data_IF_968745438798
#
_entry.id   IF_968745438798
#
_cell.length_a   1.000
_cell.length_b   1.000
_cell.length_c   1.000
_cell.angle_alpha   90.00
_cell.angle_beta   90.00
_cell.angle_gamma   90.00
#
_symmetry.space_group_name_H-M   'P 1'
#
loop_
_entity.id
_entity.type
_entity.pdbx_description
1 polymer ?
#
# COMPACT_ATOMS: atom_id res chain seq x y z
N UNK A 1 10.57 -11.44 -4.45
CA UNK A 1 10.07 -10.76 -4.20
C UNK A 1 8.77 -11.13 -3.40
N UNK A 2 8.33 -9.84 -2.67
CA UNK A 2 7.05 -9.73 -1.71
C UNK A 2 6.50 -8.95 -2.55
N UNK A 3 5.06 -9.09 -2.28
CA UNK A 3 4.17 -7.87 -2.95
C UNK A 3 3.08 -7.85 -1.60
N UNK A 4 2.96 -6.64 -0.85
CA UNK A 4 1.76 -6.18 -0.34
C UNK A 4 0.16 -5.33 -1.16
N UNK A 5 -0.71 -6.31 -1.12
CA UNK A 5 -1.56 -5.13 -1.17
C UNK A 5 -2.88 -4.94 0.06
N UNK A 6 -2.89 -3.62 0.11
CA UNK A 6 -3.61 -3.33 1.03
C UNK A 6 -5.16 -2.40 0.25
N UNK A 7 -6.31 -3.37 0.54
CA UNK A 7 -7.76 -2.61 -0.41
C UNK A 7 -8.26 -1.69 0.39
N UNK A 8 -7.98 -0.73 0.11
CA UNK A 8 -8.88 0.74 0.30
C UNK A 8 -10.21 1.07 -0.49
N UNK A 9 -11.33 1.00 0.53
CA UNK A 9 -12.12 1.70 0.22
C UNK A 9 -12.42 3.13 0.58
N UNK A 10 -12.58 4.11 0.23
CA UNK A 10 -12.80 5.58 0.27
C UNK A 10 -14.13 5.83 0.71
N UNK A 11 -14.85 6.44 1.35
CA UNK A 11 -15.45 7.82 1.10
C UNK A 11 -15.40 8.63 0.31
N UNK A 12 -16.51 8.58 -0.65
CA UNK A 12 -16.51 9.59 -1.97
C UNK A 12 -15.92 11.32 -1.30
N UNK A 13 -16.37 11.50 -0.35
CA UNK A 13 -16.44 12.88 -0.04
C UNK A 13 -15.19 13.09 0.38
N UNK A 14 -14.30 12.05 0.72
CA UNK A 14 -12.86 12.49 1.05
C UNK A 14 -11.71 11.85 0.38
N UNK A 15 -12.36 11.31 -1.09
CA UNK A 15 -11.32 10.57 -1.86
C UNK A 15 -10.18 11.29 -2.33
N UNK A 16 -10.34 12.83 -2.39
CA UNK A 16 -9.73 13.46 -2.73
C UNK A 16 -8.24 14.24 -1.78
N UNK A 17 -8.68 14.21 -0.16
CA UNK A 17 -7.84 14.37 0.53
C UNK A 17 -7.11 13.03 0.90
N UNK A 18 -7.92 11.77 1.03
CA UNK A 18 -7.05 10.72 1.12
C UNK A 18 -6.07 10.48 0.45
N UNK A 19 -6.03 10.34 -0.88
CA UNK A 19 -4.74 11.03 -2.29
C UNK A 19 -3.63 11.87 -1.72
N UNK A 20 -4.42 12.57 -1.22
CA UNK A 20 -2.91 13.65 -1.12
C UNK A 20 -2.57 13.23 -0.05
N UNK A 21 -3.05 12.77 1.15
CA UNK A 21 -2.25 12.23 2.28
C UNK A 21 -1.62 10.96 1.81
N UNK A 22 -2.24 10.13 1.18
CA UNK A 22 -1.08 9.04 0.17
C UNK A 22 0.63 9.75 -0.05
N UNK A 23 0.13 10.28 -1.10
CA UNK A 23 1.14 10.64 -2.28
C UNK A 23 2.16 11.71 -1.12
N UNK A 24 1.51 12.43 0.05
CA UNK A 24 2.45 13.39 0.44
C UNK A 24 3.25 12.71 1.53
N UNK A 25 2.15 11.86 2.58
CA UNK A 25 2.84 11.24 3.99
C UNK A 25 3.27 9.71 3.73
N UNK A 26 2.55 9.01 2.85
CA UNK A 26 2.46 7.64 3.17
C UNK A 26 3.62 7.25 2.18
N UNK A 27 3.56 7.42 0.68
CA UNK A 27 4.45 7.59 0.26
C UNK A 27 6.04 7.13 0.36
N UNK A 28 6.42 8.78 0.95
CA UNK A 28 7.62 8.72 1.48
C UNK A 28 8.34 8.24 2.65
N UNK A 29 7.49 7.79 3.39
CA UNK A 29 7.98 7.28 4.15
C UNK A 29 7.94 5.87 3.73
N UNK A 30 7.20 5.08 3.28
CA UNK A 30 7.13 3.00 2.65
C UNK A 30 8.55 3.51 2.04
N UNK A 31 8.77 4.28 1.15
CA UNK A 31 9.90 4.50 0.36
C UNK A 31 11.25 4.16 0.63
N UNK A 32 11.28 4.99 1.96
CA UNK A 32 12.76 5.31 3.20
C UNK A 32 12.90 3.79 3.58
N UNK A 33 11.80 2.65 3.68
CA UNK A 33 11.97 1.48 4.70
C UNK A 33 12.96 0.49 3.86
N UNK A 34 13.72 -0.07 4.31
CA UNK A 34 14.78 -1.40 3.92
C UNK A 34 14.14 -2.02 3.41
N UNK A 35 15.08 -2.71 2.07
CA UNK A 35 13.93 -3.87 1.17
C UNK A 35 12.77 -3.09 0.62
N UNK A 36 11.96 -1.86 0.41
CA UNK A 36 11.02 -1.25 0.03
C UNK A 36 11.36 -0.96 -1.80
N UNK A 37 10.91 -1.83 -2.43
CA UNK A 37 10.93 -1.52 -4.10
C UNK A 37 9.87 -0.76 -4.68
N UNK A 38 9.04 -0.72 -4.23
CA UNK A 38 7.74 0.42 -5.05
C UNK A 38 6.91 0.28 -4.16
N UNK A 39 6.26 1.40 -4.38
CA UNK A 39 4.81 1.69 -3.81
C UNK A 39 3.96 2.63 -4.21
N UNK A 40 2.92 1.94 -4.66
CA UNK A 40 1.70 2.47 -5.26
C UNK A 40 0.13 2.61 -5.22
N UNK A 41 -0.58 3.55 -5.54
CA UNK A 41 -1.52 3.44 -5.85
C UNK A 41 -2.43 3.01 -6.88
N UNK A 42 -3.36 1.75 -6.58
CA UNK A 42 -4.01 1.26 -7.65
C UNK A 42 -5.48 2.02 -7.68
N UNK A 43 -5.69 2.84 -8.86
CA UNK A 43 -7.50 3.35 -8.92
C UNK A 43 -7.76 2.66 -9.90
N UNK A 44 -9.04 2.07 -9.21
CA UNK A 44 -9.85 1.55 -10.24
C UNK A 44 -10.29 1.95 -11.54
N UNK A 45 -10.55 1.10 -12.35
CA UNK A 45 -11.35 1.37 -13.72
C UNK A 45 -12.37 1.79 -13.20
N UNK A 46 -13.55 0.02 -12.85
CA UNK A 46 -14.32 -0.04 -13.05
C UNK A 46 -14.64 0.83 -10.83
N UNK A 47 -15.97 1.82 -10.94
CA UNK A 47 -16.09 2.08 -9.96
C UNK A 47 -16.12 1.63 -8.71
N UNK A 48 -16.58 0.10 -8.80
CA UNK A 48 -17.18 -0.80 -7.66
C UNK A 48 -16.24 -1.60 -7.35
N UNK A 49 -15.10 -0.96 -7.67
CA UNK A 49 -13.48 -1.69 -7.56
C UNK A 49 -13.14 -0.83 -6.22
N UNK A 50 -12.25 -1.33 -5.47
CA UNK A 50 -11.46 -0.87 -4.60
C UNK A 50 -10.16 -0.38 -5.02
N UNK A 51 -9.96 1.06 -4.41
CA UNK A 51 -8.16 1.17 -4.06
C UNK A 51 -7.57 -0.50 -3.81
N UNK A 52 -5.98 0.21 -4.36
CA UNK A 52 -5.31 -0.89 -3.79
C UNK A 52 -3.99 -0.10 -3.48
N UNK A 53 -3.04 -0.09 -2.09
CA UNK A 53 -2.14 0.30 -2.02
C UNK A 53 -1.14 -1.07 -2.58
N UNK A 54 -0.15 -1.30 -3.66
CA UNK A 54 0.75 -2.02 -3.39
C UNK A 54 1.92 -1.65 -2.82
N UNK A 55 2.34 -2.58 -2.69
CA UNK A 55 3.87 -2.03 -2.12
C UNK A 55 4.88 -3.76 -2.13
N UNK A 56 6.12 -3.08 -2.66
CA UNK A 56 6.82 -4.77 -3.33
C UNK A 56 8.20 -4.50 -2.50
N UNK A 57 8.74 -5.45 -1.93
CA UNK A 57 9.78 -5.81 -1.07
C UNK A 57 11.08 -6.24 -1.69
N UNK A 58 12.04 -6.60 -1.53
CA UNK A 58 13.33 -7.61 -2.09
C UNK A 58 13.14 -8.84 -1.24
N UNK A 59 12.92 -8.64 -0.15
CA UNK A 59 12.73 -10.25 0.71
C UNK A 59 11.77 -10.24 1.68
N UNK A 60 10.80 -10.81 2.11
CA UNK A 60 9.51 -11.27 3.36
C UNK A 60 10.16 -10.66 4.18
N UNK A 61 11.55 -11.13 5.15
CA UNK A 61 12.22 -10.61 5.81
C UNK A 61 11.94 -8.74 6.10
N UNK A 62 12.22 -7.93 5.35
CA UNK A 62 11.76 -6.43 5.06
C UNK A 62 10.72 -6.50 5.13
N UNK A 63 9.83 -7.23 4.07
CA UNK A 63 8.26 -6.89 4.50
C UNK A 63 7.68 -7.34 5.71
N UNK A 64 8.26 -8.32 6.72
CA UNK A 64 7.95 -8.06 7.57
C UNK A 64 8.00 -7.38 9.29
N UNK A 65 9.42 -6.99 8.50
CA UNK A 65 10.08 -5.77 9.19
C UNK A 65 9.28 -4.79 9.50
N UNK A 66 8.70 -4.11 8.01
CA UNK A 66 7.82 -3.28 8.10
C UNK A 66 6.70 -3.02 8.87
N UNK A 67 6.24 -4.53 8.28
CA UNK A 67 4.51 -4.85 9.48
C UNK A 67 4.66 -4.61 10.72
N UNK A 68 5.48 -5.15 11.07
CA UNK A 68 6.06 -5.51 13.08
C UNK A 68 6.38 -3.77 13.49
N UNK A 69 6.91 -3.13 13.04
CA UNK A 69 7.41 -2.06 13.47
C UNK A 69 6.39 -1.27 13.81
N UNK A 70 5.80 -1.36 13.33
CA UNK A 70 4.48 -0.33 13.88
C UNK A 70 4.12 0.64 12.12
N UNK A 71 5.43 0.66 11.57
CA UNK A 71 4.73 2.00 10.51
C UNK A 71 4.20 1.62 9.72
N UNK A 72 3.51 0.42 9.00
CA UNK A 72 2.61 0.36 8.44
C UNK A 72 0.96 0.62 9.18
N UNK A 73 1.07 0.38 10.11
CA UNK A 73 -0.27 0.61 11.26
C UNK A 73 -0.31 2.28 11.39
N UNK A 74 1.39 2.93 11.74
CA UNK A 74 1.06 4.38 11.74
C UNK A 74 0.00 5.09 10.42
N UNK A 75 0.80 4.49 9.16
CA UNK A 75 0.32 4.94 8.10
C UNK A 75 -1.09 4.95 7.87
N UNK A 76 -1.56 3.68 8.16
CA UNK A 76 -2.76 3.21 7.66
C UNK A 76 -3.91 3.94 9.03
N UNK A 77 -3.91 4.40 9.97
CA UNK A 77 -4.12 5.55 11.43
C UNK A 77 -4.25 6.36 10.69
N UNK A 78 -3.26 7.47 9.62
CA UNK A 78 -3.77 8.59 8.50
C UNK A 78 -4.92 8.68 8.14
N UNK A 79 -4.80 8.10 7.36
CA UNK A 79 -6.27 7.91 6.55
C UNK A 79 -6.98 7.45 7.10
N UNK A 80 -7.42 6.55 8.28
CA UNK A 80 -8.66 5.90 8.67
C UNK A 80 -10.33 6.39 8.61
N UNK A 81 -9.77 7.97 9.06
CA UNK A 81 -11.06 8.61 9.39
C UNK A 81 -11.44 8.58 7.75
N UNK A 82 -11.06 8.19 6.39
CA UNK A 82 -11.77 8.62 4.93
C UNK A 82 -12.08 6.88 4.67
N UNK A 83 -11.80 5.98 4.97
CA UNK A 83 -12.26 4.54 4.51
C UNK A 83 -14.03 4.67 5.18
N UNK A 84 -14.73 3.92 3.81
CA UNK A 84 -15.73 3.58 4.29
C UNK A 84 -15.80 2.13 4.87
N UNK A 85 -14.53 1.12 5.36
CA UNK A 85 -14.75 -0.14 5.72
C UNK A 85 -13.11 0.17 6.15
N UNK A 86 -12.68 -1.22 6.98
CA UNK A 86 -11.39 -1.23 7.64
C UNK A 86 -10.97 -2.06 5.87
N UNK A 87 -9.51 -1.32 6.03
CA UNK A 87 -8.36 -1.89 4.92
C UNK A 87 -8.38 -3.23 5.14
N UNK A 88 -8.14 -3.84 3.77
CA UNK A 88 -7.82 -5.71 3.57
C UNK A 88 -6.50 -5.84 3.51
N UNK A 89 -5.89 -6.43 3.75
CA UNK A 89 -4.45 -6.84 3.21
C UNK A 89 -3.77 -8.35 3.00
N UNK A 90 -3.54 -8.14 1.85
CA UNK A 90 -3.47 -9.73 1.34
C UNK A 90 -1.12 -9.41 0.61
N UNK A 91 -1.00 -10.70 1.15
CA UNK A 91 -0.10 -11.05 0.96
C UNK A 91 0.97 -11.73 -0.68
N UNK A 92 1.59 -11.62 -1.46
CA UNK A 92 1.90 -12.45 -2.24
C UNK A 92 2.95 -12.52 -2.18
N UNK A 93 3.65 -13.69 -3.23
CA UNK A 93 5.09 -13.53 -3.45
C UNK A 93 4.77 -13.41 -5.16
N UNK A 94 6.08 -12.96 -5.45
CA UNK A 94 6.27 -12.90 -6.81
C UNK A 94 8.08 -13.26 -7.53
N UNK A 95 8.17 -13.64 -9.34
CA UNK A 95 9.64 -13.68 -8.88
C UNK A 95 9.73 -12.63 -9.29
N UNK A 96 11.56 -12.30 -9.67
CA UNK A 96 11.74 -11.08 -10.49
C UNK A 96 11.18 -11.46 -11.92
N UNK A 97 11.35 -10.41 -12.76
CA UNK A 97 10.69 -10.46 -13.98
C UNK A 97 12.29 -10.80 -14.82
N UNK A 98 12.67 -11.74 -15.74
CA UNK A 98 13.07 -12.14 -16.61
C UNK A 98 13.05 -11.31 -17.69
N UNK A 99 13.80 -11.04 -18.13
CA UNK A 99 13.90 -9.43 -19.91
C UNK A 99 13.57 -10.54 -20.85
N UNK A 100 13.59 -11.96 -21.32
CA UNK A 100 13.97 -12.99 -22.14
C UNK A 100 12.64 -13.76 -22.09
N UNK A 101 12.14 -13.78 -20.46
CA UNK A 101 10.52 -14.34 -20.47
C UNK A 101 9.61 -13.80 -21.48
#
# INVERSE_FOLDING_TARGET
MIVRLTYLSFLPQNLAQAKKIYFDEVVPVVKKQKGNIDCRLLEPIEKTDDYISMTTWETKADADAYNSSGVYRQLVEKVRKDFAKDPLLKVYTTEAILEHA
#
